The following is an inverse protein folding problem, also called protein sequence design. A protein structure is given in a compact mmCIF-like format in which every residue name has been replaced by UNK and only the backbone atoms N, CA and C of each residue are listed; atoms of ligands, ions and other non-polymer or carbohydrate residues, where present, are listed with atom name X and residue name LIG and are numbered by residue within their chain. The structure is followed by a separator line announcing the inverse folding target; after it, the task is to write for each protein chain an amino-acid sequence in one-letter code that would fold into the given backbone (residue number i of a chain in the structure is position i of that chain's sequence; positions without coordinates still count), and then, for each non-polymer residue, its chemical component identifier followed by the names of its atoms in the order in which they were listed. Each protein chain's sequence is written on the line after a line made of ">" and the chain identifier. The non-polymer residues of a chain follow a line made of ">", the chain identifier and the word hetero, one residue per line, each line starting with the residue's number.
data_IF_594112709019
#
_entry.id   IF_594112709019
#
_cell.length_a   1.000
_cell.length_b   1.000
_cell.length_c   1.000
_cell.angle_alpha   90.00
_cell.angle_beta   90.00
_cell.angle_gamma   90.00
#
_symmetry.space_group_name_H-M   'P 1'
#
loop_
_entity.id
_entity.type
_entity.pdbx_description
1 polymer ?
#
# COMPACT_ATOMS: atom_id res chain seq x y z
N UNK A 1 17.13 23.41 9.38
CA UNK A 1 15.85 23.03 9.42
C UNK A 1 16.14 21.46 9.65
N UNK A 2 15.53 20.99 10.62
CA UNK A 2 15.44 19.37 10.57
C UNK A 2 14.48 18.57 9.66
N UNK A 3 15.08 17.95 8.55
CA UNK A 3 14.20 17.45 7.70
C UNK A 3 13.67 16.39 8.91
N UNK A 4 12.14 16.24 8.94
CA UNK A 4 11.64 14.90 9.47
C UNK A 4 11.62 14.10 8.23
N UNK A 5 12.46 12.69 7.84
CA UNK A 5 11.99 11.80 7.11
C UNK A 5 11.17 10.87 8.23
N UNK A 6 9.77 10.91 7.55
CA UNK A 6 9.09 9.72 8.39
C UNK A 6 9.79 7.96 8.16
N UNK A 7 10.14 7.85 8.97
CA UNK A 7 10.72 6.60 9.04
C UNK A 7 10.01 5.56 8.95
N UNK A 8 8.63 5.34 8.42
CA UNK A 8 7.67 4.09 8.20
C UNK A 8 6.79 4.40 7.62
N UNK A 9 6.15 3.56 7.21
CA UNK A 9 4.25 3.45 6.12
C UNK A 9 3.40 3.88 7.05
N UNK A 10 2.68 4.59 6.38
CA UNK A 10 1.60 5.23 7.25
C UNK A 10 1.00 4.45 7.94
N UNK A 11 -0.03 4.34 8.20
CA UNK A 11 -1.27 3.40 9.15
C UNK A 11 -1.52 3.05 7.97
N UNK A 12 -2.43 4.03 7.42
CA UNK A 12 -3.23 3.67 5.90
C UNK A 12 -2.31 2.45 5.09
N UNK A 13 -1.05 3.10 4.85
CA UNK A 13 -0.26 2.54 3.76
C UNK A 13 -0.36 0.95 4.07
N UNK A 14 0.09 1.13 5.80
CA UNK A 14 0.41 -0.53 6.09
C UNK A 14 -1.11 -1.23 6.07
N UNK A 15 -1.73 -1.20 6.26
CA UNK A 15 -3.60 -1.63 6.12
C UNK A 15 -3.37 -1.96 4.54
N UNK A 16 -3.58 -0.99 3.18
CA UNK A 16 -3.52 -1.00 2.42
C UNK A 16 -2.54 -2.06 1.85
N UNK A 17 -0.67 -2.23 2.54
CA UNK A 17 -0.24 -3.19 1.86
C UNK A 17 -0.98 -4.66 2.41
N UNK A 18 -1.49 -4.91 3.44
CA UNK A 18 -2.02 -6.12 3.75
C UNK A 18 -3.30 -6.27 3.14
N UNK A 19 -4.16 -5.52 2.84
CA UNK A 19 -5.14 -5.88 2.32
C UNK A 19 -4.63 -5.97 0.84
N UNK A 20 -3.60 -5.76 -0.15
CA UNK A 20 -3.47 -6.35 -1.22
C UNK A 20 -2.33 -7.21 -1.47
N UNK A 21 -2.03 -8.11 -0.46
CA UNK A 21 -1.29 -8.84 -0.06
C UNK A 21 -2.33 -10.33 -0.57
N UNK A 22 -2.14 -10.85 -1.62
CA UNK A 22 -2.85 -11.89 -2.08
C UNK A 22 -2.86 -13.40 -1.30
N UNK A 23 -2.14 -13.78 -0.34
CA UNK A 23 -1.93 -14.79 0.57
C UNK A 23 -2.68 -14.08 2.17
N UNK A 24 -3.14 -12.61 2.49
CA UNK A 24 -4.19 -12.32 3.45
C UNK A 24 -5.52 -12.80 2.87
N UNK A 25 -6.05 -12.92 4.09
CA UNK A 25 -7.81 -13.39 3.59
C UNK A 25 -8.18 -12.18 3.79
N UNK A 26 -9.06 -11.38 2.63
CA UNK A 26 -9.60 -9.94 2.78
C UNK A 26 -11.05 -10.38 3.53
N UNK A 27 -11.15 -9.71 4.42
CA UNK A 27 -12.25 -10.02 5.28
C UNK A 27 -13.14 -8.81 4.53
N UNK A 28 -14.61 -8.64 4.99
CA UNK A 28 -15.76 -7.56 4.56
C UNK A 28 -15.56 -5.99 5.21
N UNK A 29 -14.71 -5.97 6.82
CA UNK A 29 -14.41 -5.02 7.83
C UNK A 29 -13.32 -4.39 6.92
N UNK A 30 -12.29 -5.03 5.84
CA UNK A 30 -11.34 -4.19 5.26
C UNK A 30 -11.80 -3.70 4.06
N UNK A 31 -12.91 -4.31 2.94
CA UNK A 31 -13.68 -3.48 2.02
C UNK A 31 -14.27 -2.35 3.00
N UNK A 32 -14.70 -2.50 3.63
CA UNK A 32 -15.58 -1.27 3.85
C UNK A 32 -14.54 -0.23 4.59
N UNK A 33 -13.50 -0.57 5.04
CA UNK A 33 -12.10 0.43 5.36
C UNK A 33 -11.53 1.27 4.55
N UNK A 34 -11.37 0.49 3.52
CA UNK A 34 -11.03 0.99 1.65
C UNK A 34 -12.02 1.86 1.24
N UNK A 35 -13.09 1.79 0.95
CA UNK A 35 -14.32 2.42 0.86
C UNK A 35 -14.48 3.62 1.74
N UNK A 36 -14.62 3.63 2.68
CA UNK A 36 -14.45 4.93 3.58
C UNK A 36 -13.57 5.96 3.46
N UNK A 37 -12.87 5.20 3.47
CA UNK A 37 -10.62 5.93 3.55
C UNK A 37 -10.88 6.80 1.95
N UNK A 38 -11.62 5.65 0.97
CA UNK A 38 -11.47 6.77 -0.70
C UNK A 38 -12.61 7.55 -0.48
N UNK A 39 -13.73 7.52 0.33
CA UNK A 39 -14.64 8.46 0.18
C UNK A 39 -13.81 9.37 1.04
N UNK A 40 -13.45 9.48 2.05
CA UNK A 40 -12.80 10.28 3.18
C UNK A 40 -12.23 11.37 2.19
N UNK A 41 -11.25 10.66 1.19
CA UNK A 41 -10.07 11.44 0.45
C UNK A 41 -10.82 12.03 -0.56
N UNK A 42 -11.62 12.04 -1.10
CA UNK A 42 -12.87 12.54 -1.80
C UNK A 42 -13.05 13.86 -1.35
N UNK A 43 -13.91 13.65 0.16
CA UNK A 43 -14.58 14.57 0.53
C UNK A 43 -13.79 15.84 1.40
N UNK A 44 -12.77 15.53 1.89
CA UNK A 44 -11.24 16.69 1.80
C UNK A 44 -10.76 16.88 0.67
N UNK A 45 -11.26 16.81 -0.66
CA UNK A 45 -10.86 17.30 -2.12
C UNK A 45 -9.34 17.01 -2.02
N UNK A 46 -8.56 15.67 -1.67
CA UNK A 46 -7.15 15.85 -1.82
C UNK A 46 -6.67 15.85 -3.08
N UNK A 47 -5.42 16.68 -2.92
CA UNK A 47 -4.73 17.77 -3.95
C UNK A 47 -4.20 16.12 -5.17
N UNK A 48 -3.92 15.09 -4.95
CA UNK A 48 -3.59 13.76 -5.42
C UNK A 48 -4.91 13.20 -6.49
N UNK A 49 -6.08 13.36 -5.78
CA UNK A 49 -7.17 13.01 -6.93
C UNK A 49 -7.82 14.58 -7.28
N UNK A 50 -7.52 15.60 -7.25
CA UNK A 50 -7.82 16.78 -8.04
C UNK A 50 -6.58 16.71 -9.28
N UNK A 51 -5.64 16.58 -9.25
CA UNK A 51 -4.72 15.95 -10.10
C UNK A 51 -4.94 15.52 -11.32
N UNK A 52 -5.84 14.34 -10.93
CA UNK A 52 -6.23 13.52 -12.15
C UNK A 52 -6.93 13.81 -13.50
N UNK A 53 -6.60 13.33 -14.20
CA UNK A 53 -7.88 13.65 -15.54
C UNK A 53 -9.12 13.11 -15.22
N UNK A 54 -10.26 13.88 -15.50
CA UNK A 54 -11.71 12.95 -15.44
C UNK A 54 -11.46 12.06 -16.09
N UNK A 55 -11.34 11.48 -16.88
CA UNK A 55 -11.61 9.86 -17.88
C UNK A 55 -10.95 8.75 -16.43
N UNK A 56 -9.70 9.03 -15.94
CA UNK A 56 -9.29 8.57 -14.56
C UNK A 56 -10.50 8.43 -13.67
N UNK A 57 -10.53 9.71 -13.35
CA UNK A 57 -11.61 9.98 -11.84
C UNK A 57 -13.01 9.20 -12.17
N UNK A 58 -13.39 8.55 -13.45
CA UNK A 58 -14.30 8.11 -13.82
C UNK A 58 -14.36 6.39 -13.56
N UNK A 59 -13.14 6.31 -13.71
CA UNK A 59 -12.51 4.85 -13.32
C UNK A 59 -12.77 4.43 -12.10
N UNK A 60 -12.19 5.42 -10.92
CA UNK A 60 -11.75 5.38 -9.94
C UNK A 60 -13.43 4.94 -9.46
N UNK A 61 -14.17 5.90 -10.11
CA UNK A 61 -15.70 5.95 -9.38
C UNK A 61 -16.41 4.87 -9.61
N UNK A 62 -15.89 4.50 -10.42
CA UNK A 62 -16.62 2.97 -11.26
C UNK A 62 -16.27 1.83 -10.45
N UNK A 63 -15.07 1.62 -10.25
CA UNK A 63 -14.22 0.69 -9.47
C UNK A 63 -14.87 0.59 -7.79
N UNK A 64 -14.95 1.68 -7.44
CA UNK A 64 -15.80 2.21 -6.33
C UNK A 64 -16.86 1.42 -6.12
N UNK A 65 -18.04 2.29 -7.14
CA UNK A 65 -19.05 1.28 -7.06
C UNK A 65 -19.15 -0.17 -7.59
N UNK A 66 -18.44 -0.59 -8.06
CA UNK A 66 -18.11 -2.28 -8.18
C UNK A 66 -18.16 -2.98 -6.84
N UNK A 67 -16.98 -1.82 -6.43
CA UNK A 67 -16.34 -3.27 -5.06
C UNK A 67 -17.51 -2.94 -4.33
N UNK A 68 -18.41 -2.11 -3.97
CA UNK A 68 -19.36 -1.43 -2.94
C UNK A 68 -20.75 -3.01 -3.27
N UNK A 69 -21.28 -2.74 -4.75
CA UNK A 69 -21.54 -3.90 -5.15
C UNK A 69 -21.72 -5.26 -4.73
N UNK A 70 -20.13 -5.03 -5.13
CA UNK A 70 -19.96 -6.99 -4.11
C UNK A 70 -19.82 -7.00 -2.94
N UNK A 71 -19.63 -5.76 -2.52
CA UNK A 71 -19.89 -5.90 -1.00
C UNK A 71 -21.21 -6.16 -0.63
N UNK A 72 -22.15 -5.69 -0.88
CA UNK A 72 -23.27 -5.93 -0.99
C UNK A 72 -24.36 -6.98 -1.27
N UNK A 73 -23.99 -7.50 -2.63
CA UNK A 73 -24.26 -8.91 -3.42
C UNK A 73 -23.33 -10.22 -2.40
N UNK A 74 -23.06 -9.59 -1.69
CA UNK A 74 -21.96 -11.10 -0.83
C UNK A 74 -22.83 -11.93 0.07
N UNK A 75 -24.01 -12.33 0.01
CA UNK A 75 -24.30 -12.72 0.90
C UNK A 75 -24.35 -14.24 1.16
N UNK A 76 -23.80 -14.96 0.15
CA UNK A 76 -22.90 -16.30 0.72
C UNK A 76 -22.01 -17.02 -0.02
N UNK A 77 -21.15 -16.16 -0.78
CA UNK A 77 -20.09 -16.39 -1.53
C UNK A 77 -18.77 -15.43 -2.00
N UNK A 78 -18.37 -14.84 -0.65
CA UNK A 78 -17.11 -14.19 -1.13
C UNK A 78 -15.90 -14.59 -1.44
N UNK A 79 -15.98 -16.33 -1.60
CA UNK A 79 -14.56 -16.60 -1.70
C UNK A 79 -14.51 -16.47 -3.46
N UNK A 80 -15.21 -16.69 -4.27
CA UNK A 80 -15.14 -16.73 -6.01
C UNK A 80 -14.90 -15.32 -6.32
N UNK A 81 -15.04 -14.54 -5.80
CA UNK A 81 -14.86 -12.70 -5.96
C UNK A 81 -13.93 -12.25 -5.68
N UNK A 82 -13.20 -12.63 -4.92
CA UNK A 82 -11.95 -12.16 -4.04
C UNK A 82 -10.79 -11.33 -5.00
N UNK A 83 -10.33 -12.01 -6.13
CA UNK A 83 -9.85 -10.93 -7.06
C UNK A 83 -10.08 -10.03 -7.43
N UNK A 84 -11.06 -10.00 -7.72
CA UNK A 84 -12.42 -8.95 -8.65
C UNK A 84 -12.58 -7.87 -7.87
N UNK A 85 -13.05 -7.68 -6.09
CA UNK A 85 -12.96 -7.25 -5.12
C UNK A 85 -11.91 -5.98 -4.88
N UNK A 86 -10.53 -7.19 -4.89
CA UNK A 86 -9.20 -6.44 -4.58
C UNK A 86 -9.10 -5.52 -6.02
N UNK A 87 -9.20 -6.09 -6.97
CA UNK A 87 -8.96 -5.09 -8.40
C UNK A 87 -9.33 -3.67 -8.35
N UNK A 88 -11.10 -4.05 -7.81
CA UNK A 88 -12.08 -3.09 -8.12
C UNK A 88 -11.01 -2.05 -6.68
N UNK A 89 -10.91 -2.45 -5.08
CA UNK A 89 -10.29 -1.65 -4.27
C UNK A 89 -8.87 -0.79 -4.68
N UNK A 90 -7.99 -1.18 -5.63
CA UNK A 90 -7.00 -0.89 -6.33
C UNK A 90 -7.41 0.49 -7.43
N UNK A 91 -8.04 0.02 -8.14
CA UNK A 91 -8.33 0.68 -9.15
C UNK A 91 -9.23 2.41 -8.82
N UNK A 92 -10.24 1.97 -7.21
CA UNK A 92 -10.43 2.91 -6.31
C UNK A 92 -9.74 4.17 -5.58
N UNK A 93 -8.51 3.43 -5.18
CA UNK A 93 -7.68 4.09 -4.60
C UNK A 93 -6.37 4.57 -5.64
N UNK A 94 -6.35 4.11 -6.80
CA UNK A 94 -5.29 5.07 -7.78
C UNK A 94 -4.89 6.56 -7.96
N UNK A 95 -3.84 6.91 -7.54
CA UNK A 95 -3.23 8.46 -7.37
C UNK A 95 -3.56 8.43 -6.31
N UNK A 96 -3.79 8.12 -4.71
CA UNK A 96 -3.21 8.50 -3.58
C UNK A 96 -1.77 7.72 -3.00
N UNK A 97 -1.50 8.87 -2.06
CA UNK A 97 -0.54 8.52 -2.09
C UNK A 97 -0.10 7.57 -0.94
N UNK A 98 -1.03 7.22 -0.07
CA UNK A 98 -1.22 5.95 0.61
C UNK A 98 -1.03 4.81 -0.28
N UNK A 99 -1.37 4.62 -1.42
CA UNK A 99 -1.40 3.15 -2.05
C UNK A 99 0.02 3.38 -2.94
N UNK A 100 1.05 4.43 -2.86
CA UNK A 100 2.08 4.04 -3.58
C UNK A 100 3.34 4.00 -2.41
N UNK A 101 2.75 4.56 -1.50
CA UNK A 101 3.91 4.18 -0.02
C UNK A 101 3.32 2.66 -0.10
N UNK A 102 2.21 2.07 -0.21
CA UNK A 102 1.80 0.61 0.14
C UNK A 102 2.81 -0.05 -0.77
N UNK A 103 2.77 -0.09 -2.27
CA UNK A 103 3.71 -0.33 -3.18
C UNK A 103 5.61 -0.49 -3.09
N UNK A 104 5.19 0.29 -2.27
CA UNK A 104 7.37 0.89 -2.27
C UNK A 104 7.85 -0.55 -1.55
N UNK A 105 9.03 -0.93 -2.11
CA UNK A 105 9.09 -1.82 -1.46
C UNK A 105 10.06 -1.49 0.15
N UNK A 106 9.45 -1.68 1.11
CA UNK A 106 10.57 -1.17 2.32
C UNK A 106 11.99 -1.35 2.15
N UNK A 107 12.32 -0.26 2.97
CA UNK A 107 13.90 0.46 2.55
C UNK A 107 14.07 -0.53 4.30
N UNK A 108 14.03 -2.13 4.30
CA UNK A 108 13.88 -2.33 5.56
C UNK A 108 15.71 -3.65 5.53
N UNK A 109 16.48 -3.21 4.71
CA UNK A 109 17.95 -4.14 4.20
C UNK A 109 19.09 -3.33 4.60
N UNK A 110 18.93 -1.92 5.44
CA UNK A 110 20.05 -1.34 5.58
C UNK A 110 20.63 -1.29 7.07
N UNK A 111 19.67 -1.91 7.67
CA UNK A 111 20.44 -1.98 9.21
C UNK A 111 21.24 -3.05 9.26
N UNK A 112 21.35 -3.97 8.56
CA UNK A 112 22.70 -5.33 9.15
C UNK A 112 23.80 -5.18 8.35
N UNK A 113 23.67 -3.95 7.74
CA UNK A 113 25.24 -3.54 6.99
C UNK A 113 26.40 -2.94 8.05
N UNK A 114 25.67 -2.53 9.27
CA UNK A 114 26.88 -1.89 10.55
C UNK A 114 27.39 -2.37 11.44
N UNK A 115 27.66 -4.15 11.52
CA UNK A 115 27.99 -4.71 12.72
C UNK A 115 29.15 -5.88 11.47
N UNK A 116 29.99 -5.01 11.58
CA UNK A 116 31.61 -6.26 11.17
C UNK A 116 32.32 -5.14 11.99
N UNK A 117 33.35 -5.93 12.71
CA UNK A 117 34.28 -5.38 13.56
C UNK A 117 35.65 -5.40 12.27
N UNK A 118 36.47 -4.82 12.44
CA UNK A 118 37.44 -4.70 11.23
C UNK A 118 38.46 -5.89 11.93
N UNK A 119 38.79 -6.55 10.72
CA UNK A 119 40.17 -7.82 10.53
C UNK A 119 41.47 -6.93 10.52
N UNK A 120 41.81 -7.04 11.52
CA UNK A 120 43.07 -6.97 11.96
C UNK A 120 44.46 -7.42 11.14
N UNK A 121 44.79 -6.75 10.20
CA UNK A 121 45.75 -7.53 9.36
C UNK A 121 46.87 -7.26 9.98
N UNK A 122 47.51 -8.82 10.13
CA UNK A 122 48.86 -9.05 10.21
C UNK A 122 49.78 -8.89 9.04
N UNK A 123 49.64 -8.04 8.30
CA UNK A 123 51.67 -8.31 7.32
C UNK A 123 52.63 -8.53 8.50
N UNK A 124 53.19 -9.28 7.84
CA UNK A 124 54.28 -9.35 6.56
C UNK A 124 54.78 -10.55 6.83
N UNK A 125 54.92 -11.27 5.28
CA UNK A 125 55.92 -12.06 4.93
C UNK A 125 57.61 -12.22 5.54
N UNK A 126 57.95 -13.40 5.50
CA UNK A 126 59.39 -14.26 5.08
C UNK A 126 60.13 -13.84 3.96
N UNK A 127 61.30 -14.14 3.89
CA UNK A 127 62.17 -14.93 4.59
C UNK A 127 64.01 -14.15 4.61
N UNK A 128 64.96 -14.58 5.11
CA UNK A 128 66.33 -15.10 5.25
C UNK A 128 66.69 -15.95 6.17
#
# INVERSE_FOLDING_TARGET
>A
MMSFRPTGLSSAAKRIRRILDPAYPLCREDVIWVLHFVQKKVALKDPALLDLSKPRLLQNFNSYCEAALLLLGSGNHIHTKNHDIRTCLLEAMHGLPELAEAHSPSQARTVESLISPPANGNHSSSPE
#
